data_IF_946991155991
#
_entry.id   IF_946991155991
#
_cell.length_a   1.000
_cell.length_b   1.000
_cell.length_c   1.000
_cell.angle_alpha   90.00
_cell.angle_beta   90.00
_cell.angle_gamma   90.00
#
_symmetry.space_group_name_H-M   'P 1'
#
loop_
_entity.id
_entity.type
_entity.pdbx_description
1 polymer ?
#
# COMPACT_ATOMS: atom_id res chain seq x y z
N UNK A 1 2.20 -9.17 -11.04
CA UNK A 1 1.61 -10.14 -9.80
C UNK A 1 0.81 -10.95 -10.40
N UNK A 2 0.35 -12.41 -9.78
CA UNK A 2 -0.71 -13.21 -10.46
C UNK A 2 -1.25 -13.45 -8.83
N UNK A 3 -1.98 -12.82 -8.49
CA UNK A 3 -2.89 -12.40 -6.91
C UNK A 3 -3.94 -13.26 -7.40
N UNK A 4 -4.26 -14.29 -7.18
CA UNK A 4 -5.77 -14.82 -6.95
C UNK A 4 -6.57 -13.99 -6.10
N UNK A 5 -7.74 -13.11 -6.28
CA UNK A 5 -8.34 -12.95 -5.96
C UNK A 5 -9.68 -13.92 -4.70
N UNK A 6 -10.05 -13.55 -3.83
CA UNK A 6 -10.35 -14.27 -2.93
C UNK A 6 -12.12 -14.57 -3.39
N UNK A 7 -12.90 -15.66 -2.64
CA UNK A 7 -14.46 -15.28 -2.94
C UNK A 7 -15.18 -14.20 -2.80
N UNK A 8 -16.30 -13.15 -3.85
CA UNK A 8 -16.38 -12.08 -3.78
C UNK A 8 -15.66 -10.96 -3.46
N UNK A 9 -14.18 -11.33 -3.50
CA UNK A 9 -13.11 -10.09 -3.83
C UNK A 9 -12.97 -9.58 -4.93
N UNK A 10 -13.71 -8.03 -5.87
CA UNK A 10 -13.87 -7.06 -6.87
C UNK A 10 -12.53 -6.31 -6.79
N UNK A 11 -11.87 -6.10 -7.69
CA UNK A 11 -10.88 -4.73 -7.95
C UNK A 11 -11.64 -3.57 -7.81
N UNK A 12 -11.37 -2.74 -7.38
CA UNK A 12 -12.14 -1.77 -7.46
C UNK A 12 -11.32 -0.80 -8.14
N UNK A 13 -10.15 -0.25 -8.55
CA UNK A 13 -8.92 0.21 -9.27
C UNK A 13 -8.10 -0.23 -8.94
N UNK A 14 -6.84 0.45 -9.91
CA UNK A 14 -5.04 0.45 -9.25
C UNK A 14 -4.42 1.45 -9.41
N UNK A 15 -3.38 1.88 -9.13
CA UNK A 15 -2.58 3.08 -9.22
C UNK A 15 -0.91 2.62 -9.25
N UNK A 16 -0.43 2.88 -9.72
CA UNK A 16 1.16 3.64 -9.80
C UNK A 16 1.70 4.22 -8.85
N UNK A 17 2.25 4.11 -7.69
CA UNK A 17 2.20 4.89 -7.07
C UNK A 17 3.64 4.73 -5.65
N UNK A 18 4.11 5.31 -5.18
CA UNK A 18 5.31 5.08 -4.04
C UNK A 18 4.33 4.71 -2.57
N UNK A 19 5.06 3.44 -2.14
CA UNK A 19 4.87 2.83 -0.86
C UNK A 19 5.99 3.40 -0.27
N UNK A 20 5.70 3.52 1.58
CA UNK A 20 6.61 3.66 2.58
C UNK A 20 6.06 3.13 3.98
N UNK A 21 6.90 2.05 4.10
CA UNK A 21 6.36 0.91 5.00
C UNK A 21 6.65 1.37 6.45
N UNK A 22 6.29 1.48 7.76
CA UNK A 22 6.42 1.65 8.50
C UNK A 22 8.12 1.42 9.25
N UNK A 23 8.38 0.77 8.70
CA UNK A 23 9.83 0.00 9.27
C UNK A 23 11.07 0.89 8.25
N UNK A 24 10.47 1.93 7.52
CA UNK A 24 11.16 2.84 6.52
C UNK A 24 11.42 2.10 5.02
N UNK A 25 12.44 2.88 4.11
CA UNK A 25 12.69 2.71 2.89
C UNK A 25 11.05 3.12 1.85
N UNK A 26 11.13 3.12 0.44
CA UNK A 26 10.54 4.31 -0.31
C UNK A 26 10.65 2.78 -1.56
N UNK A 27 9.55 2.88 -2.11
CA UNK A 27 9.28 1.21 -2.67
C UNK A 27 8.32 2.21 -3.84
N UNK A 28 8.80 2.06 -5.34
CA UNK A 28 7.53 2.10 -6.16
C UNK A 28 7.09 0.87 -6.44
N UNK A 29 5.91 1.41 -7.08
CA UNK A 29 5.06 -0.25 -6.94
C UNK A 29 3.55 0.12 -7.84
N UNK A 30 2.92 -1.08 -7.87
CA UNK A 30 1.61 -0.72 -8.02
C UNK A 30 0.74 -1.11 -6.94
N UNK A 31 -0.16 -0.68 -6.49
CA UNK A 31 -1.34 -0.91 -5.10
C UNK A 31 -2.44 -1.13 -6.28
N UNK A 32 -3.07 -2.14 -6.05
CA UNK A 32 -4.07 -2.86 -6.13
C UNK A 32 -5.68 -2.45 -5.60
N UNK A 33 -6.82 -1.68 -5.23
CA UNK A 33 -7.44 -1.62 -4.44
C UNK A 33 -9.04 -3.01 -4.57
N UNK A 34 -9.01 -3.72 -4.04
CA UNK A 34 -10.54 -4.50 -3.86
C UNK A 34 -11.44 -4.15 -2.69
N UNK A 35 -12.43 -4.49 -2.77
CA UNK A 35 -13.70 -4.45 -1.99
C UNK A 35 -12.61 -5.11 -0.47
N UNK A 36 -11.92 -5.72 -0.46
CA UNK A 36 -11.83 -6.65 0.75
C UNK A 36 -10.04 -6.12 1.33
N UNK A 37 -9.16 -5.54 0.44
CA UNK A 37 -7.50 -5.55 0.21
C UNK A 37 -7.14 -4.55 -0.54
N UNK A 38 -6.07 -4.12 0.02
CA UNK A 38 -5.04 -3.60 -0.32
C UNK A 38 -3.60 -4.31 -0.95
N UNK A 39 -3.48 -4.73 -2.45
CA UNK A 39 -2.30 -5.48 -2.33
C UNK A 39 -1.82 -4.75 -3.32
N UNK A 40 -0.28 -4.42 -2.94
CA UNK A 40 1.11 -4.10 -3.60
C UNK A 40 2.52 -4.53 -3.87
N UNK A 41 2.44 -4.38 -5.15
CA UNK A 41 3.14 -5.02 -6.12
C UNK A 41 4.49 -4.37 -5.95
N UNK A 42 5.84 -4.53 -5.41
CA UNK A 42 6.86 -3.38 -5.14
C UNK A 42 7.49 -3.87 -6.31
N UNK A 43 8.11 -2.71 -7.31
CA UNK A 43 9.05 -3.25 -7.93
C UNK A 43 10.59 -3.01 -7.05
N UNK A 44 11.05 -4.11 -6.92
CA UNK A 44 12.31 -4.11 -6.24
C UNK A 44 13.35 -3.41 -7.08
N UNK A 45 14.05 -2.50 -6.46
CA UNK A 45 15.35 -2.26 -7.14
C UNK A 45 16.23 -2.72 -6.33
N UNK A 46 17.13 -3.46 -6.65
CA UNK A 46 18.14 -4.37 -6.13
C UNK A 46 19.08 -3.71 -4.68
N UNK A 47 18.91 -2.54 -5.39
CA UNK A 47 19.94 -1.60 -3.95
C UNK A 47 18.88 -1.58 -2.67
N UNK A 48 17.86 -2.38 -2.63
CA UNK A 48 16.96 -2.23 -1.35
C UNK A 48 17.44 -3.79 -0.77
N UNK A 49 18.25 -4.02 -1.61
CA UNK A 49 17.70 -5.74 -0.82
C UNK A 49 19.09 -5.19 0.82
N UNK A 50 19.89 -4.08 1.25
CA UNK A 50 20.47 -4.38 1.67
C UNK A 50 20.26 -3.75 3.40
N UNK A 51 19.24 -3.00 3.38
CA UNK A 51 18.51 -1.97 4.41
C UNK A 51 17.32 -2.50 4.94
N UNK A 52 16.73 -3.63 4.20
CA UNK A 52 15.74 -3.94 4.87
C UNK A 52 15.59 -5.11 5.75
N UNK A 53 15.21 -5.43 7.08
CA UNK A 53 15.69 -5.99 7.86
C UNK A 53 15.04 -7.80 7.55
N UNK A 54 15.60 -8.72 7.66
CA UNK A 54 14.90 -10.06 7.63
C UNK A 54 13.53 -10.50 7.80
N UNK A 55 13.08 -9.47 9.17
CA UNK A 55 11.52 -9.79 9.79
C UNK A 55 10.77 -9.06 9.09
N UNK A 56 10.80 -7.91 8.39
CA UNK A 56 9.94 -7.11 7.28
C UNK A 56 9.92 -8.52 6.32
N UNK A 57 10.83 -8.83 5.70
CA UNK A 57 10.42 -9.80 4.87
C UNK A 57 10.19 -11.27 4.73
N UNK A 58 10.18 -11.77 6.16
CA UNK A 58 8.81 -12.17 6.43
C UNK A 58 7.80 -12.55 6.62
N UNK A 59 7.54 -11.08 6.92
CA UNK A 59 5.67 -10.70 7.24
C UNK A 59 5.39 -10.07 5.87
N UNK A 60 5.91 -9.65 4.69
CA UNK A 60 5.78 -9.71 3.32
C UNK A 60 5.25 -11.02 2.37
N UNK A 61 5.36 -12.12 3.13
CA UNK A 61 5.12 -13.36 2.28
C UNK A 61 5.97 -13.89 1.48
N UNK A 62 5.96 -14.93 1.72
CA UNK A 62 7.48 -15.91 0.47
C UNK A 62 7.01 -15.17 -1.01
N UNK A 63 6.01 -14.28 -1.37
CA UNK A 63 6.16 -14.10 -2.92
C UNK A 63 6.10 -12.51 -2.95
N UNK A 64 6.44 -11.39 -2.05
CA UNK A 64 7.26 -10.56 -2.31
C UNK A 64 6.36 -9.72 -2.92
N UNK A 65 4.80 -8.78 -1.97
CA UNK A 65 3.66 -8.44 -2.27
C UNK A 65 3.28 -8.17 -0.47
N UNK A 66 2.71 -6.90 -0.49
CA UNK A 66 2.54 -6.20 0.70
C UNK A 66 0.76 -6.38 0.41
N UNK A 67 0.02 -7.00 1.52
CA UNK A 67 -1.10 -7.35 1.49
C UNK A 67 -1.95 -6.59 2.83
N UNK A 68 -2.80 -5.50 3.07
CA UNK A 68 -3.40 -4.94 3.74
C UNK A 68 -4.90 -5.09 3.37
N UNK A 69 -5.61 -5.74 4.76
CA UNK A 69 -6.73 -6.30 4.89
C UNK A 69 -7.41 -4.54 5.52
N UNK A 70 -8.86 -4.58 4.51
CA UNK A 70 -9.59 -3.16 5.15
C UNK A 70 -9.99 -3.07 6.12
N UNK A 71 -10.40 -4.02 6.63
CA UNK A 71 -11.02 -4.77 8.27
C UNK A 71 -9.47 -3.97 9.26
N UNK A 72 -8.78 -4.20 8.98
CA UNK A 72 -7.59 -3.55 9.63
C UNK A 72 -7.08 -2.21 9.57
N UNK A 73 -7.67 -1.29 8.68
CA UNK A 73 -7.62 -0.08 8.68
C UNK A 73 -8.61 0.76 9.63
N UNK A 74 -7.79 1.64 10.28
CA UNK A 74 -8.71 2.11 11.70
C UNK A 74 -8.82 3.83 11.09
N UNK A 75 -7.93 4.09 10.44
CA UNK A 75 -8.05 5.67 10.08
C UNK A 75 -7.34 5.74 8.57
N UNK A 76 -7.71 6.80 7.82
CA UNK A 76 -7.62 7.06 6.45
C UNK A 76 -7.06 8.67 6.52
N UNK A 77 -5.69 9.00 6.65
CA UNK A 77 -5.79 10.38 6.39
C UNK A 77 -5.39 10.70 4.88
N UNK A 78 -5.49 12.34 4.60
CA UNK A 78 -5.08 13.02 2.77
C UNK A 78 -4.22 14.30 3.38
N UNK A 79 -2.78 13.82 2.82
CA UNK A 79 -1.97 14.64 3.21
C UNK A 79 -1.65 15.62 1.67
N UNK A 80 -2.01 16.65 1.63
CA UNK A 80 -1.80 17.39 0.46
C UNK A 80 -1.02 18.27 0.38
N UNK A 81 0.46 18.22 0.56
CA UNK A 81 1.25 19.28 0.92
C UNK A 81 1.65 19.89 -1.09
N UNK A 82 2.43 20.92 -1.53
CA UNK A 82 2.72 21.14 -2.42
C UNK A 82 3.72 20.77 -3.52
N UNK A 83 4.26 19.48 -2.89
CA UNK A 83 5.01 18.66 -4.07
C UNK A 83 4.70 17.03 -3.93
N UNK A 84 4.01 16.79 -2.78
CA UNK A 84 3.57 15.45 -2.40
C UNK A 84 1.76 15.29 -1.89
N UNK A 85 1.53 14.37 -2.33
CA UNK A 85 -0.04 13.94 -2.34
C UNK A 85 -0.07 12.38 -1.84
N UNK A 86 -0.47 12.05 -0.38
CA UNK A 86 -0.56 11.47 -0.12
C UNK A 86 -1.32 10.65 0.90
N UNK A 87 -1.87 9.41 1.10
CA UNK A 87 -3.06 8.64 1.44
C UNK A 87 -2.12 7.95 2.69
N UNK A 88 -2.40 8.20 4.11
CA UNK A 88 -1.63 7.61 5.08
C UNK A 88 -2.54 6.27 5.65
N UNK A 89 -2.39 5.27 5.64
CA UNK A 89 -3.16 4.73 6.39
C UNK A 89 -2.55 4.15 7.94
N UNK A 90 -3.64 3.89 9.02
CA UNK A 90 -3.38 3.85 10.30
C UNK A 90 -3.80 2.43 10.39
N UNK A 91 -3.09 1.28 10.67
CA UNK A 91 -3.77 -0.12 10.95
C UNK A 91 -4.04 -0.36 12.60
N UNK A 92 -4.70 -1.39 12.68
CA UNK A 92 -5.16 -1.45 14.31
C UNK A 92 -4.44 -2.09 15.37
N UNK A 93 -3.01 -2.22 14.53
CA UNK A 93 -1.42 -2.09 15.42
C UNK A 93 -1.15 -0.98 15.80
N UNK A 94 -1.49 0.07 15.24
CA UNK A 94 -0.57 1.52 14.95
C UNK A 94 0.59 1.62 13.95
N UNK A 95 0.78 0.58 13.30
CA UNK A 95 1.13 1.05 11.82
C UNK A 95 1.03 1.74 11.13
N UNK A 96 1.61 2.51 10.66
CA UNK A 96 1.42 3.83 9.67
C UNK A 96 2.22 3.15 7.91
N UNK A 97 1.01 3.29 7.44
CA UNK A 97 1.87 2.81 6.04
C UNK A 97 1.22 3.80 5.29
N UNK A 98 2.23 4.57 4.12
CA UNK A 98 2.21 5.71 3.28
C UNK A 98 1.95 5.08 1.83
N UNK A 99 0.89 6.00 1.17
CA UNK A 99 0.62 5.82 0.01
C UNK A 99 1.25 6.84 -0.90
N UNK A 100 2.04 7.50 -1.50
CA UNK A 100 2.63 8.69 -1.82
C UNK A 100 2.45 8.74 -3.64
N UNK A 101 1.44 9.86 -3.65
CA UNK A 101 1.30 9.89 -5.51
C UNK A 101 2.09 11.29 -6.26
N UNK A 102 3.12 11.95 -4.91
CA UNK A 102 3.68 13.10 -5.53
C UNK A 102 2.56 14.20 -5.96
N UNK A 103 3.05 14.61 -7.19
CA UNK A 103 1.63 16.08 -7.29
C UNK A 103 0.30 15.34 -8.13
N UNK A 104 0.12 14.12 -8.24
CA UNK A 104 -0.69 13.63 -8.81
C UNK A 104 -1.98 13.92 -7.85
N UNK A 105 -3.68 13.64 -8.08
CA UNK A 105 -4.29 13.53 -7.30
C UNK A 105 -4.92 12.20 -6.33
N UNK A 106 -4.69 12.52 -5.03
CA UNK A 106 -5.13 11.19 -4.09
C UNK A 106 -6.37 10.86 -3.97
N UNK A 107 -7.11 11.50 -4.18
CA UNK A 107 -8.60 11.70 -3.52
C UNK A 107 -9.26 10.55 -4.00
N UNK A 108 -9.29 9.82 -5.42
CA UNK A 108 -9.55 8.97 -6.14
C UNK A 108 -8.86 7.47 -5.57
N UNK A 109 -7.88 7.79 -4.83
CA UNK A 109 -7.27 6.47 -4.39
C UNK A 109 -7.88 6.11 -2.76
N UNK A 110 -8.04 7.06 -2.25
CA UNK A 110 -8.74 7.61 -0.64
C UNK A 110 -10.25 6.86 -1.01
N UNK A 111 -10.81 7.59 -1.51
CA UNK A 111 -12.43 7.26 -2.15
C UNK A 111 -12.46 5.53 -2.58
N UNK A 112 -11.95 5.07 -2.78
CA UNK A 112 -11.59 3.22 -3.49
C UNK A 112 -11.21 3.08 -2.10
N UNK A 113 -10.10 3.33 -1.03
CA UNK A 113 -9.68 2.07 -0.04
C UNK A 113 -10.94 2.37 0.99
N UNK A 114 -11.74 3.64 1.31
CA UNK A 114 -13.30 3.67 1.89
C UNK A 114 -14.55 2.68 1.21
N UNK A 115 -13.87 2.69 0.15
CA UNK A 115 -15.13 1.29 -0.38
C UNK A 115 -15.22 -0.31 0.16
N UNK A 116 -16.06 0.26 0.84
CA UNK A 116 -16.69 -2.15 0.86
C UNK A 116 -17.21 -2.34 -0.13
#
# INVERSE_FOLDING_TARGET
MKVSLQQDEVTIDTWAIMYHPPGGGKFNGKLTVTNKRLLYDAKYDVSARGLLSEAMFVKWGSEGYLEIRKQEIVNVEVEKGFLAKKAILTLADGSKHVFNYGMLNIDKLVAAINKN
#
